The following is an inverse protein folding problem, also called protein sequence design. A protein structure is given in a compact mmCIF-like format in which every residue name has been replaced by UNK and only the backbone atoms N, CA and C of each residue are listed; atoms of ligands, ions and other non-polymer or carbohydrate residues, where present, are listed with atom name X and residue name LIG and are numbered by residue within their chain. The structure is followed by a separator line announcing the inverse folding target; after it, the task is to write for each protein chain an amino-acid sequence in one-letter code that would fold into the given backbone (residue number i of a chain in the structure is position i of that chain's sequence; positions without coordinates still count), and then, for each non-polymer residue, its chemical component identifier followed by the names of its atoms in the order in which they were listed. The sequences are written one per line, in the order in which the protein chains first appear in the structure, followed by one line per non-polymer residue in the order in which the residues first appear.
data_IF_595898767939
#
_entry.id   IF_595898767939
#
_cell.length_a   1.000
_cell.length_b   1.000
_cell.length_c   1.000
_cell.angle_alpha   90.00
_cell.angle_beta   90.00
_cell.angle_gamma   90.00
#
_symmetry.space_group_name_H-M   'P 1'
#
loop_
_entity.id
_entity.type
_entity.pdbx_description
1 polymer ?
#
# COMPACT_ATOMS: atom_id res chain seq x y z
N UNK A 1 6.51 14.97 -29.37
CA UNK A 1 7.04 13.94 -28.42
C UNK A 1 7.01 15.24 -27.07
N UNK A 2 6.20 16.30 -26.32
CA UNK A 2 6.66 17.23 -25.31
C UNK A 2 7.17 17.05 -24.08
N UNK A 3 7.50 18.25 -23.34
CA UNK A 3 8.74 18.16 -22.60
C UNK A 3 7.38 18.36 -21.21
N UNK A 4 6.32 18.76 -22.12
CA UNK A 4 5.13 18.50 -20.78
C UNK A 4 4.80 17.09 -20.36
N UNK A 5 4.71 15.84 -21.31
CA UNK A 5 4.51 14.93 -21.18
C UNK A 5 5.63 14.04 -20.09
N UNK A 6 7.07 14.63 -20.19
CA UNK A 6 8.31 14.15 -19.97
C UNK A 6 7.81 14.49 -17.87
N UNK A 7 7.70 15.68 -18.27
CA UNK A 7 7.78 16.71 -17.08
C UNK A 7 6.64 16.12 -15.84
N UNK A 8 5.57 15.68 -16.21
CA UNK A 8 4.16 15.38 -16.00
C UNK A 8 4.59 13.82 -15.67
N UNK A 9 5.22 12.88 -16.46
CA UNK A 9 5.57 11.52 -16.02
C UNK A 9 6.48 11.55 -15.09
N UNK A 10 7.91 12.02 -14.87
CA UNK A 10 8.42 12.38 -13.97
C UNK A 10 7.92 12.93 -12.72
N UNK A 11 7.13 14.06 -12.44
CA UNK A 11 6.21 14.21 -11.33
C UNK A 11 5.34 13.14 -10.68
N UNK A 12 4.51 12.49 -11.77
CA UNK A 12 3.85 11.21 -11.28
C UNK A 12 4.89 9.99 -10.78
N UNK A 13 6.11 9.98 -11.23
CA UNK A 13 6.99 8.94 -10.45
C UNK A 13 7.89 9.77 -9.34
N UNK A 14 7.77 11.35 -9.17
CA UNK A 14 7.99 11.39 -7.69
C UNK A 14 7.09 11.10 -6.53
N UNK A 15 5.94 10.73 -6.92
CA UNK A 15 4.68 10.77 -5.71
C UNK A 15 4.46 9.31 -5.89
N UNK A 16 5.26 8.69 -6.57
CA UNK A 16 5.45 7.29 -6.22
C UNK A 16 6.51 6.45 -4.90
N UNK A 17 6.05 6.21 -3.89
CA UNK A 17 7.31 5.63 -3.29
C UNK A 17 7.25 4.21 -2.99
N UNK A 18 8.02 3.53 -3.00
CA UNK A 18 8.13 2.67 -2.76
C UNK A 18 9.16 1.75 -1.57
N UNK A 19 8.75 1.00 -1.01
CA UNK A 19 9.74 0.26 0.29
C UNK A 19 9.70 -1.41 0.07
N UNK A 20 10.52 -1.81 0.93
CA UNK A 20 10.59 -3.11 1.49
C UNK A 20 10.50 -3.78 2.61
N UNK A 21 9.12 -4.41 2.93
CA UNK A 21 8.85 -4.93 4.49
C UNK A 21 8.95 -6.15 4.21
N UNK A 22 9.32 -7.06 5.88
CA UNK A 22 9.49 -8.41 5.48
C UNK A 22 7.79 -8.82 5.38
N UNK A 23 7.48 -9.76 4.67
CA UNK A 23 6.27 -10.88 5.15
C UNK A 23 6.42 -11.44 6.22
N UNK A 24 4.48 -11.64 6.56
CA UNK A 24 4.97 -11.64 8.14
C UNK A 24 3.79 -13.31 7.71
N UNK A 25 3.43 -13.54 6.38
CA UNK A 25 3.27 -14.79 6.09
C UNK A 25 3.13 -15.13 4.56
N UNK A 26 3.10 -16.41 4.00
CA UNK A 26 3.13 -16.86 2.95
C UNK A 26 1.88 -15.64 1.91
N UNK A 27 0.18 -15.48 2.93
CA UNK A 27 -0.56 -15.04 2.21
C UNK A 27 -0.33 -13.31 2.25
N UNK A 28 -0.26 -12.72 1.08
CA UNK A 28 -0.32 -11.75 0.94
C UNK A 28 -1.12 -10.59 1.28
N UNK A 29 -2.25 -10.90 2.28
CA UNK A 29 -3.71 -10.30 3.03
C UNK A 29 -2.42 -10.07 4.16
N UNK A 30 -1.45 -10.54 4.95
CA UNK A 30 -0.89 -10.25 5.96
C UNK A 30 0.34 -9.54 5.94
N UNK A 31 -0.08 -8.30 5.13
CA UNK A 31 0.67 -6.95 5.34
C UNK A 31 1.03 -5.93 6.72
N UNK A 32 2.42 -6.28 6.84
CA UNK A 32 2.37 -5.53 8.42
C UNK A 32 1.38 -4.10 8.36
N UNK A 33 0.94 -3.91 9.53
CA UNK A 33 0.46 -2.41 9.59
C UNK A 33 1.23 -1.26 9.55
N UNK A 34 0.10 -0.39 8.77
CA UNK A 34 0.86 1.26 8.57
C UNK A 34 0.06 1.89 9.27
N UNK A 35 0.53 3.65 9.20
CA UNK A 35 -0.54 4.26 9.87
C UNK A 35 -1.64 4.59 9.09
N UNK A 36 -2.26 3.96 8.52
CA UNK A 36 -3.51 4.23 7.55
C UNK A 36 -4.82 2.64 7.47
N UNK A 37 -5.76 2.83 7.31
CA UNK A 37 -6.46 1.97 7.16
C UNK A 37 -6.97 1.94 5.57
N UNK A 38 -6.65 0.49 5.06
CA UNK A 38 -6.14 0.12 3.60
C UNK A 38 -7.33 -0.81 3.45
N UNK A 39 -8.53 -0.57 2.10
CA UNK A 39 -9.27 -1.59 2.17
C UNK A 39 -8.83 -2.48 0.62
N UNK A 40 -9.36 -3.42 0.05
CA UNK A 40 -8.34 -4.43 -0.73
C UNK A 40 -9.52 -3.84 -1.98
N UNK A 41 -9.17 -3.88 -3.06
CA UNK A 41 -10.28 -3.45 -4.15
C UNK A 41 -9.88 -3.98 -5.58
N UNK A 42 -8.36 -4.84 -5.57
CA UNK A 42 -8.88 -5.57 -6.41
C UNK A 42 -7.37 -6.44 -6.70
N UNK A 43 -7.15 -7.39 -7.39
CA UNK A 43 -5.83 -8.21 -7.62
C UNK A 43 -5.70 -8.43 -8.65
N UNK A 44 -4.49 -8.74 -9.29
CA UNK A 44 -3.70 -9.30 -10.31
C UNK A 44 -2.70 -10.75 -10.61
N UNK A 45 -3.02 -11.48 -11.00
CA UNK A 45 -1.83 -12.55 -11.35
C UNK A 45 -0.54 -11.61 -12.01
N UNK A 46 0.38 -12.03 -11.31
CA UNK A 46 1.85 -11.70 -12.05
C UNK A 46 2.94 -12.96 -12.72
N UNK A 47 3.04 -12.97 -14.09
CA UNK A 47 3.52 -13.53 -15.14
C UNK A 47 4.94 -14.29 -14.58
N UNK A 48 4.66 -15.40 -13.94
CA UNK A 48 5.80 -16.30 -13.70
C UNK A 48 6.24 -15.77 -12.21
N UNK A 49 5.02 -15.13 -11.24
CA UNK A 49 5.01 -15.23 -9.70
C UNK A 49 4.11 -16.60 -9.50
N UNK A 50 4.43 -17.24 -8.36
CA UNK A 50 3.24 -18.14 -8.01
C UNK A 50 2.53 -17.06 -7.01
N UNK A 51 2.67 -16.00 -6.96
CA UNK A 51 1.89 -14.88 -5.46
C UNK A 51 1.19 -13.90 -6.47
N UNK A 52 0.28 -13.29 -6.46
CA UNK A 52 -0.42 -12.13 -7.56
C UNK A 52 -0.09 -11.03 -6.93
N UNK A 53 -0.58 -9.64 -7.59
CA UNK A 53 0.00 -8.79 -6.77
C UNK A 53 -1.80 -8.20 -6.11
N UNK A 54 -1.41 -7.60 -4.96
CA UNK A 54 -2.90 -6.92 -4.21
C UNK A 54 -2.87 -5.67 -4.74
N UNK A 55 -4.28 -5.36 -5.01
CA UNK A 55 -4.42 -3.67 -5.02
C UNK A 55 -5.44 -2.61 -3.67
N UNK A 56 -4.63 -1.96 -3.07
CA UNK A 56 -5.55 -1.11 -2.00
C UNK A 56 -6.13 0.49 -2.24
N UNK A 57 -6.50 0.71 -1.76
CA UNK A 57 -7.20 2.29 -1.67
C UNK A 57 -7.47 2.50 -0.41
N UNK A 58 -7.03 3.62 0.17
CA UNK A 58 -7.17 4.68 1.86
C UNK A 58 -8.91 4.07 1.63
N UNK A 59 -9.21 3.69 3.09
CA UNK A 59 -10.69 3.16 3.78
C UNK A 59 -11.47 4.46 4.73
N UNK A 60 -10.32 5.19 5.09
CA UNK A 60 -10.44 6.53 5.98
C UNK A 60 -11.44 7.51 5.92
N UNK A 61 -11.11 8.19 4.59
CA UNK A 61 -12.10 9.11 4.06
C UNK A 61 -12.45 8.71 2.63
N UNK A 62 -14.04 9.15 2.19
CA UNK A 62 -14.51 8.93 0.80
C UNK A 62 -13.78 9.54 -0.13
N UNK A 63 -13.26 9.48 -1.21
CA UNK A 63 -12.73 10.54 -2.49
C UNK A 63 -10.79 10.58 -2.04
N UNK A 64 -10.13 9.98 -0.70
CA UNK A 64 -9.23 9.75 -0.56
C UNK A 64 -8.17 9.13 -1.70
N UNK A 65 -7.22 9.94 -2.34
CA UNK A 65 -6.67 9.73 -3.44
C UNK A 65 -5.46 8.26 -3.00
N UNK A 66 -5.00 8.43 -2.04
CA UNK A 66 -4.15 7.90 -2.10
C UNK A 66 -4.28 5.87 -2.11
N UNK A 67 -3.37 5.45 -2.79
CA UNK A 67 -3.40 4.01 -3.53
C UNK A 67 -2.31 3.33 -2.45
N UNK A 68 -2.46 1.83 -2.48
CA UNK A 68 -1.33 0.93 -2.58
C UNK A 68 -1.48 -0.21 -3.29
N UNK A 69 -0.04 -0.94 -4.15
CA UNK A 69 -0.24 -2.13 -4.12
C UNK A 69 0.85 -2.86 -3.60
N UNK A 70 0.63 -4.36 -3.31
CA UNK A 70 1.57 -4.88 -2.67
C UNK A 70 2.20 -6.45 -3.42
N UNK A 71 3.34 -6.66 -3.32
CA UNK A 71 3.40 -8.34 -3.88
C UNK A 71 4.99 -8.36 -3.26
N UNK A 72 4.62 -9.61 -3.57
CA UNK A 72 6.28 -10.93 -2.89
C UNK A 72 7.44 -9.90 -3.53
N UNK A 73 8.21 -9.70 -2.53
CA UNK A 73 9.86 -9.42 -4.07
C UNK A 73 10.01 -10.86 -5.14
N UNK A 74 10.28 -10.57 -6.60
CA UNK A 74 10.78 -11.88 -7.03
C UNK A 74 11.94 -12.38 -6.64
N UNK A 75 13.29 -11.18 -6.02
CA UNK A 75 14.51 -11.45 -5.47
C UNK A 75 14.36 -12.54 -4.40
N UNK A 76 13.56 -12.26 -3.05
CA UNK A 76 13.74 -12.54 -2.18
C UNK A 76 12.00 -12.95 -1.64
N UNK A 77 11.55 -13.76 -1.71
CA UNK A 77 10.03 -14.20 -0.96
C UNK A 77 9.93 -13.86 0.48
N UNK A 78 11.04 -13.24 1.21
CA UNK A 78 10.81 -13.34 2.44
C UNK A 78 10.41 -11.83 2.86
N UNK A 79 10.44 -10.86 1.70
CA UNK A 79 9.96 -9.86 1.61
C UNK A 79 9.00 -9.47 0.71
N UNK A 80 8.04 -8.28 1.01
CA UNK A 80 7.50 -7.83 0.23
C UNK A 80 7.97 -6.57 0.11
N UNK A 81 7.32 -5.86 -1.15
CA UNK A 81 7.20 -4.98 -2.41
C UNK A 81 6.29 -4.46 -1.66
N UNK A 82 6.39 -3.02 -1.40
CA UNK A 82 4.70 -1.72 -1.21
C UNK A 82 4.91 -0.59 -1.56
N UNK A 83 4.31 -0.66 -3.02
CA UNK A 83 4.31 0.46 -3.73
C UNK A 83 3.13 1.76 -3.67
N UNK A 84 3.39 2.71 -2.49
CA UNK A 84 2.21 3.58 -2.39
C UNK A 84 2.08 5.04 -3.74
N UNK A 85 1.03 5.32 -3.98
CA UNK A 85 0.87 6.06 -5.17
C UNK A 85 -0.27 7.29 -4.44
N UNK A 86 -0.12 8.33 -4.82
CA UNK A 86 -0.97 9.73 -4.30
C UNK A 86 -0.79 10.08 -2.71
N UNK A 87 -0.82 11.18 -2.93
CA UNK A 87 -1.04 11.48 -1.02
C UNK A 87 -2.47 11.44 -0.18
N UNK A 88 -2.59 11.29 0.95
CA UNK A 88 -3.70 11.33 2.18
C UNK A 88 -4.10 12.72 2.16
N UNK A 89 -5.04 12.94 1.97
CA UNK A 89 -6.05 14.16 1.94
C UNK A 89 -6.49 14.62 3.39
N UNK A 90 -5.79 14.05 4.51
CA UNK A 90 -6.70 14.10 5.53
C UNK A 90 -5.48 13.95 6.80
N UNK A 91 -6.16 13.29 7.71
CA UNK A 91 -4.92 13.26 9.12
C UNK A 91 -5.06 11.87 9.36
N UNK A 92 -4.16 11.69 10.11
CA UNK A 92 -3.81 10.17 10.28
C UNK A 92 -5.22 9.81 11.63
N UNK A 93 -6.25 8.96 10.75
CA UNK A 93 -7.05 8.53 11.85
C UNK A 93 -6.72 7.27 13.10
N UNK A 94 -6.84 7.72 13.69
CA UNK A 94 -6.47 7.68 15.47
C UNK A 94 -7.70 6.32 15.55
N UNK A 95 -7.93 5.49 14.50
CA UNK A 95 -9.26 4.76 15.17
C UNK A 95 -8.90 3.08 15.09
N UNK A 96 -7.22 3.24 15.52
CA UNK A 96 -7.00 1.86 15.90
C UNK A 96 -5.83 1.46 16.76
N UNK A 97 -5.86 2.44 17.77
CA UNK A 97 -4.65 2.18 19.00
C UNK A 97 -5.90 2.01 20.08
N UNK A 98 -6.66 2.42 19.82
CA UNK A 98 -7.47 2.55 21.57
C UNK A 98 -7.92 1.07 21.80
N UNK A 99 -7.86 -0.07 21.15
CA UNK A 99 -8.83 -1.19 21.79
C UNK A 99 -7.80 -2.04 22.40
N UNK A 100 -7.17 -1.87 23.39
CA UNK A 100 -6.29 -2.49 24.10
C UNK A 100 -6.32 -1.66 25.41
N UNK A 101 -7.18 -0.60 26.04
CA UNK A 101 -6.78 -0.26 27.61
C UNK A 101 -8.10 0.65 27.63
N UNK A 102 -9.04 -0.34 27.62
CA UNK A 102 -10.36 -0.22 28.77
C UNK A 102 -10.98 -1.78 29.14
N UNK A 103 -10.15 -2.27 29.87
CA UNK A 103 -10.59 -3.12 30.35
C UNK A 103 -9.58 -3.43 32.08
N UNK A 104 -9.82 -2.48 32.34
CA UNK A 104 -9.69 -2.69 33.98
C UNK A 104 -10.41 -1.74 34.71
N UNK A 105 -11.46 -1.63 35.03
CA UNK A 105 -12.45 -1.33 36.17
C UNK A 105 -13.03 -2.05 37.00
#
# INVERSE_FOLDING_TARGET
MDLDFSIYYSRKLRLKRVVRIPAISLKLSDIPPDDYSWRKYGQKPIKGSPHPRGYYKCSSVRGCPARKHVERASDDPSMLVVTYEGEHNHTLSVAETTNLILESS
#
